data_IF_995040086111
#
_entry.id   IF_995040086111
#
_cell.length_a   1.000
_cell.length_b   1.000
_cell.length_c   1.000
_cell.angle_alpha   90.00
_cell.angle_beta   90.00
_cell.angle_gamma   90.00
#
_symmetry.space_group_name_H-M   'P 1'
#
loop_
_entity.id
_entity.type
_entity.pdbx_description
1 polymer ?
#
# COMPACT_ATOMS: atom_id res chain seq x y z
N UNK A 1 1.21 16.35 23.54
CA UNK A 1 1.57 15.66 24.97
C UNK A 1 3.09 15.11 24.84
N UNK A 2 3.96 15.28 25.20
CA UNK A 2 5.10 14.77 24.92
C UNK A 2 5.29 13.47 25.53
N UNK A 3 5.56 12.22 24.37
CA UNK A 3 5.57 10.72 24.95
C UNK A 3 6.91 9.92 25.77
N UNK A 4 6.72 9.18 26.24
CA UNK A 4 7.85 8.48 26.83
C UNK A 4 9.20 8.30 25.70
N UNK A 5 8.80 8.29 24.41
CA UNK A 5 9.53 8.08 22.96
C UNK A 5 10.89 9.07 23.07
N UNK A 6 10.18 10.24 23.27
CA UNK A 6 11.31 11.64 23.71
C UNK A 6 12.63 11.89 23.82
N UNK A 7 13.61 11.64 22.67
CA UNK A 7 14.68 11.42 23.09
C UNK A 7 16.04 10.82 22.05
N UNK A 8 17.02 11.24 22.58
CA UNK A 8 18.37 10.98 21.69
C UNK A 8 19.03 9.51 22.10
N UNK A 9 19.05 8.40 20.82
CA UNK A 9 19.78 7.47 21.08
C UNK A 9 21.00 7.77 20.18
N UNK A 10 22.02 7.47 21.18
CA UNK A 10 23.79 6.88 20.43
C UNK A 10 23.70 5.83 19.38
N UNK A 11 23.65 5.79 18.57
CA UNK A 11 24.14 4.64 17.59
C UNK A 11 25.56 4.13 17.45
N UNK A 12 26.00 2.54 16.81
CA UNK A 12 27.07 2.00 16.81
C UNK A 12 27.91 2.70 15.58
N UNK A 13 27.36 3.71 14.82
CA UNK A 13 27.70 4.35 13.36
C UNK A 13 28.17 5.60 13.97
N UNK A 14 28.26 6.00 15.46
CA UNK A 14 28.44 7.02 15.71
C UNK A 14 27.32 8.14 15.53
N UNK A 15 26.10 8.17 14.94
CA UNK A 15 25.35 9.37 14.78
C UNK A 15 24.41 9.78 16.07
N UNK A 16 23.93 10.55 16.55
CA UNK A 16 22.54 10.49 16.86
C UNK A 16 21.08 10.35 16.41
N UNK A 17 20.54 9.63 16.79
CA UNK A 17 18.99 9.44 15.89
C UNK A 17 18.00 9.62 17.19
N UNK A 18 16.70 10.51 16.90
CA UNK A 18 15.43 10.58 17.73
C UNK A 18 14.62 9.61 17.72
N UNK A 19 14.27 9.30 19.18
CA UNK A 19 13.25 8.79 19.53
C UNK A 19 13.86 7.22 20.16
N UNK A 20 13.63 7.14 21.51
CA UNK A 20 14.32 5.82 22.35
C UNK A 20 13.90 4.16 21.90
N UNK A 21 12.30 4.51 21.14
CA UNK A 21 12.06 3.01 21.15
C UNK A 21 12.14 2.79 19.59
N UNK A 22 12.75 4.29 18.67
CA UNK A 22 13.01 4.05 16.95
C UNK A 22 12.19 4.70 16.20
N UNK A 23 11.65 5.31 15.42
CA UNK A 23 10.61 6.30 14.63
C UNK A 23 10.04 5.81 13.76
N UNK A 24 8.68 6.11 13.49
CA UNK A 24 8.17 5.76 12.49
C UNK A 24 7.72 7.43 11.25
N UNK A 25 7.25 7.00 10.05
CA UNK A 25 6.70 8.12 9.50
C UNK A 25 5.94 7.07 8.22
N UNK A 26 4.76 8.47 7.62
CA UNK A 26 3.55 7.88 7.12
C UNK A 26 4.10 8.03 5.59
N UNK A 27 3.99 7.00 4.83
CA UNK A 27 4.21 7.07 3.79
C UNK A 27 2.92 7.26 2.87
N UNK A 28 2.31 8.23 2.81
CA UNK A 28 0.91 7.98 2.22
C UNK A 28 0.33 8.53 0.81
N UNK A 29 0.32 7.99 -0.23
CA UNK A 29 0.04 8.23 -1.60
C UNK A 29 -1.35 8.27 -1.87
N UNK A 30 -1.72 9.01 -2.74
CA UNK A 30 -3.07 9.38 -3.69
C UNK A 30 -3.03 9.17 -5.29
N UNK A 31 -4.05 9.51 -5.92
CA UNK A 31 -3.65 9.45 -7.58
C UNK A 31 -3.79 10.75 -7.22
N UNK A 32 -2.89 11.61 -8.42
CA UNK A 32 -2.58 12.66 -9.23
C UNK A 32 -3.81 12.81 -10.11
N UNK A 33 -3.39 14.26 -10.53
CA UNK A 33 -4.71 14.77 -11.31
C UNK A 33 -5.23 14.07 -12.57
N UNK A 34 -3.58 13.69 -13.22
CA UNK A 34 -3.74 12.40 -14.18
C UNK A 34 -4.01 11.49 -14.13
N UNK A 35 -4.19 10.78 -12.96
CA UNK A 35 -3.94 9.73 -11.64
C UNK A 35 -2.92 8.62 -11.67
N UNK A 36 -1.56 8.85 -11.80
CA UNK A 36 -0.37 8.65 -11.23
C UNK A 36 -0.09 8.97 -9.42
N UNK A 37 0.53 8.35 -9.18
CA UNK A 37 0.53 8.22 -7.76
C UNK A 37 1.54 9.60 -7.56
N UNK A 38 0.77 10.30 -6.56
CA UNK A 38 1.48 11.80 -5.94
C UNK A 38 1.62 11.11 -4.01
N UNK A 39 2.75 12.05 -3.16
CA UNK A 39 3.06 11.65 -1.96
C UNK A 39 2.94 12.88 -1.02
N UNK A 40 2.35 12.49 0.06
CA UNK A 40 2.42 13.92 0.58
C UNK A 40 3.93 13.70 1.56
N UNK A 41 4.37 14.76 1.67
CA UNK A 41 5.54 14.70 2.20
C UNK A 41 5.74 16.35 2.89
N UNK A 42 6.78 16.71 3.44
CA UNK A 42 7.11 17.36 4.67
C UNK A 42 8.29 18.29 4.09
N UNK A 43 8.41 19.44 4.47
CA UNK A 43 9.48 20.35 4.10
C UNK A 43 10.25 20.51 5.69
N UNK A 44 10.66 20.21 6.06
CA UNK A 44 11.57 20.29 7.78
C UNK A 44 11.54 22.18 7.77
N UNK A 45 11.48 22.37 8.88
CA UNK A 45 11.54 23.82 9.43
C UNK A 45 12.93 23.78 10.09
N UNK A 46 13.72 25.28 9.41
CA UNK A 46 15.29 25.04 9.32
C UNK A 46 15.57 24.86 11.19
N UNK A 47 14.83 24.99 11.98
CA UNK A 47 15.64 24.78 13.52
C UNK A 47 14.76 23.35 13.57
N UNK A 48 14.45 22.17 12.96
CA UNK A 48 14.11 21.27 13.21
C UNK A 48 15.44 20.08 13.43
N UNK A 49 15.62 19.13 13.38
CA UNK A 49 16.86 17.93 13.23
C UNK A 49 16.57 17.62 12.04
N UNK A 50 17.66 18.36 11.15
CA UNK A 50 18.00 18.23 9.44
C UNK A 50 17.18 19.15 8.99
N UNK A 51 16.94 20.19 9.43
CA UNK A 51 15.89 21.28 8.83
C UNK A 51 16.19 21.69 7.51
N UNK A 52 15.19 21.94 6.66
CA UNK A 52 15.86 22.45 4.69
C UNK A 52 15.32 21.04 4.03
N UNK A 53 15.60 19.96 4.88
CA UNK A 53 15.35 18.80 3.61
C UNK A 53 13.75 18.35 3.53
N UNK A 54 13.36 17.33 2.71
CA UNK A 54 12.18 17.00 2.43
C UNK A 54 11.88 15.34 2.90
N UNK A 55 10.94 14.95 3.88
CA UNK A 55 10.89 13.90 4.39
C UNK A 55 9.37 13.21 4.52
N UNK A 56 9.25 12.59 4.99
CA UNK A 56 7.93 11.62 5.58
C UNK A 56 7.14 12.66 6.69
N UNK A 57 6.18 13.02 6.93
CA UNK A 57 5.29 13.18 8.15
C UNK A 57 6.14 12.12 9.67
N UNK A 58 6.15 12.23 10.59
CA UNK A 58 6.48 11.33 11.37
C UNK A 58 7.82 11.50 12.88
N UNK A 59 7.74 10.72 13.59
CA UNK A 59 8.16 11.31 14.51
C UNK A 59 8.68 9.96 15.29
N UNK A 60 8.86 10.20 16.80
CA UNK A 60 9.46 9.19 17.66
C UNK A 60 8.22 7.96 18.40
N UNK A 61 8.52 6.67 18.42
CA UNK A 61 7.59 6.12 19.07
C UNK A 61 7.33 6.04 20.40
N UNK A 62 6.40 5.66 20.80
CA UNK A 62 6.20 5.61 22.50
C UNK A 62 6.32 3.82 22.66
N UNK A 63 6.78 3.50 24.40
CA UNK A 63 7.27 2.32 24.84
C UNK A 63 6.00 1.13 24.13
N UNK A 64 5.24 1.23 24.35
CA UNK A 64 4.14 0.78 24.10
C UNK A 64 3.50 0.93 22.79
N UNK A 65 3.89 2.02 21.76
CA UNK A 65 2.98 2.28 20.35
C UNK A 65 3.64 1.29 19.34
N UNK A 66 2.80 0.56 18.30
CA UNK A 66 3.29 0.55 17.39
C UNK A 66 3.49 1.24 16.27
N UNK A 67 4.60 0.96 15.44
CA UNK A 67 4.82 1.92 14.48
C UNK A 67 3.45 2.48 13.12
N UNK A 68 2.77 1.50 12.94
CA UNK A 68 1.54 2.40 12.77
C UNK A 68 0.77 3.45 13.31
N UNK A 69 0.49 3.06 14.52
CA UNK A 69 0.01 4.01 15.38
C UNK A 69 0.92 5.07 15.46
N UNK A 70 2.14 5.02 15.79
CA UNK A 70 3.33 6.24 16.09
C UNK A 70 3.18 7.25 14.20
N UNK A 71 3.42 6.31 12.97
CA UNK A 71 3.41 6.98 12.23
C UNK A 71 1.73 7.98 11.73
N UNK A 72 0.63 7.39 12.21
CA UNK A 72 -0.64 8.15 11.92
C UNK A 72 -0.92 9.09 13.37
N UNK A 73 -0.33 8.69 13.90
CA UNK A 73 -0.33 10.08 14.91
C UNK A 73 0.47 10.94 14.52
N UNK A 74 1.35 10.89 14.27
CA UNK A 74 2.53 11.80 13.66
C UNK A 74 2.03 12.89 12.83
N UNK A 75 1.74 11.59 11.50
CA UNK A 75 0.11 12.48 10.35
C UNK A 75 -0.78 13.44 10.59
N UNK A 76 -1.37 12.73 11.82
CA UNK A 76 -2.56 13.79 12.50
C UNK A 76 -1.96 15.07 13.05
N UNK A 77 -0.73 15.16 13.84
CA UNK A 77 -0.23 15.84 14.31
C UNK A 77 0.73 17.22 13.90
N UNK A 78 1.39 16.68 12.25
CA UNK A 78 2.15 17.59 11.75
C UNK A 78 1.65 17.41 10.68
N UNK A 79 0.67 16.83 9.85
CA UNK A 79 -0.34 17.32 8.75
C UNK A 79 -1.75 17.70 8.45
N UNK A 80 -2.71 17.35 9.84
CA UNK A 80 -3.93 17.39 9.87
C UNK A 80 -4.35 16.14 9.42
N UNK A 81 -3.78 14.59 9.15
CA UNK A 81 -4.36 13.96 8.62
C UNK A 81 -5.21 12.98 9.20
N UNK A 82 -6.87 13.02 8.32
CA UNK A 82 -7.41 12.01 9.73
C UNK A 82 -7.22 10.72 8.84
N UNK A 83 -7.16 9.94 10.31
CA UNK A 83 -7.00 8.39 10.17
C UNK A 83 -7.82 7.76 9.27
N UNK A 84 -9.20 8.52 9.38
CA UNK A 84 -10.87 7.73 8.72
C UNK A 84 -10.20 7.60 7.11
N UNK A 85 -9.58 8.45 6.68
CA UNK A 85 -9.57 8.80 5.46
C UNK A 85 -8.35 8.31 4.89
N UNK A 86 -7.76 7.27 5.40
CA UNK A 86 -6.25 6.20 4.58
C UNK A 86 -6.63 5.48 5.08
N UNK A 87 -5.76 4.46 4.33
CA UNK A 87 -5.70 2.93 4.30
C UNK A 87 -4.14 2.20 4.37
N UNK A 88 -4.20 1.92 5.73
CA UNK A 88 -3.30 1.20 5.38
C UNK A 88 -2.82 -0.07 4.54
N UNK A 89 -1.44 -0.08 3.58
CA UNK A 89 -0.98 -1.16 2.89
C UNK A 89 0.08 -1.98 3.51
N UNK A 90 1.40 -1.69 4.21
CA UNK A 90 1.78 -2.13 4.82
C UNK A 90 2.80 -1.63 5.86
N UNK A 91 3.97 -2.28 6.07
CA UNK A 91 5.29 -1.71 6.88
C UNK A 91 6.60 -1.80 6.33
N UNK A 92 7.51 -0.69 6.34
CA UNK A 92 8.75 -1.27 5.83
C UNK A 92 9.80 -0.78 7.03
N UNK A 93 10.32 -1.93 7.84
CA UNK A 93 11.32 -1.18 9.00
C UNK A 93 12.89 -1.54 8.17
N UNK A 94 13.26 -0.19 8.62
CA UNK A 94 15.37 -0.21 8.22
C UNK A 94 15.53 -0.31 9.65
N UNK A 95 16.85 -0.91 9.74
CA UNK A 95 17.45 -0.83 11.11
C UNK A 95 18.80 -0.15 10.13
N UNK A 96 18.96 0.88 10.10
CA UNK A 96 20.56 1.69 9.90
C UNK A 96 21.43 1.17 11.05
N UNK A 97 22.52 1.03 10.21
CA UNK A 97 23.42 0.74 10.92
C UNK A 97 23.57 -0.13 12.07
N UNK A 98 22.65 -1.85 11.73
CA UNK A 98 22.11 -2.91 12.65
C UNK A 98 22.51 -2.47 14.07
N UNK A 99 22.02 -1.91 14.78
CA UNK A 99 21.81 -0.98 15.61
C UNK A 99 20.02 -1.33 16.47
N UNK A 100 19.86 -1.44 17.91
CA UNK A 100 18.21 -1.30 18.58
C UNK A 100 17.42 -0.77 18.22
N UNK A 101 18.30 0.23 17.19
CA UNK A 101 17.04 1.93 17.01
C UNK A 101 16.74 1.38 14.88
N UNK A 102 15.61 1.25 15.07
CA UNK A 102 14.83 1.64 13.92
C UNK A 102 13.81 2.81 13.26
N UNK A 103 13.48 2.63 11.69
CA UNK A 103 12.92 3.91 11.31
C UNK A 103 11.49 2.48 10.83
N UNK A 104 10.47 2.59 11.25
CA UNK A 104 9.45 1.88 10.27
C UNK A 104 8.72 2.97 9.40
N UNK A 105 8.36 2.84 7.79
CA UNK A 105 8.13 3.52 6.93
C UNK A 105 6.70 2.86 6.87
N UNK A 106 5.63 3.67 7.04
CA UNK A 106 4.03 2.90 7.38
C UNK A 106 3.31 3.25 6.09
N UNK A 107 2.86 2.42 4.76
CA UNK A 107 2.43 2.73 3.50
C UNK A 107 0.96 2.80 3.96
N UNK A 108 0.47 4.07 3.54
CA UNK A 108 -0.49 4.09 3.14
C UNK A 108 -1.48 4.57 1.50
N UNK A 109 -2.57 4.56 1.14
CA UNK A 109 -3.08 5.14 0.08
C UNK A 109 -4.48 6.16 0.89
N UNK A 110 -4.64 7.27 0.31
CA UNK A 110 -5.93 7.93 0.27
C UNK A 110 -6.43 7.98 -0.81
N UNK A 111 -7.84 8.15 -1.11
CA UNK A 111 -8.82 8.14 -2.61
C UNK A 111 -8.32 8.94 -3.43
N UNK A 112 -8.05 10.30 -2.35
CA UNK A 112 -7.55 11.58 -3.18
C UNK A 112 -6.27 12.08 -2.33
N UNK A 113 -6.01 13.07 -2.84
CA UNK A 113 -4.59 14.11 -2.21
C UNK A 113 -5.82 14.97 -1.23
N UNK A 114 -5.31 14.25 0.14
CA UNK A 114 -6.24 14.94 1.16
C UNK A 114 -5.64 16.54 1.49
N UNK A 115 -6.13 17.80 1.94
CA UNK A 115 -6.36 18.83 2.69
C UNK A 115 -5.24 18.55 3.84
N UNK A 116 -3.91 18.97 4.33
CA UNK A 116 -3.51 19.21 4.72
C UNK A 116 -2.90 20.10 5.85
N UNK A 117 -2.97 20.68 6.89
CA UNK A 117 -2.64 22.08 8.09
C UNK A 117 -1.35 21.66 8.69
N UNK A 118 0.12 22.37 7.96
CA UNK A 118 1.08 22.45 8.70
C UNK A 118 0.96 23.03 10.40
N UNK A 119 1.93 22.30 11.18
CA UNK A 119 2.31 22.58 12.65
C UNK A 119 3.47 23.53 12.23
N UNK A 120 4.26 23.96 13.14
CA UNK A 120 5.41 24.89 13.94
C UNK A 120 6.44 24.41 13.51
N UNK A 121 6.57 22.75 13.51
CA UNK A 121 7.50 21.73 12.73
C UNK A 121 7.84 22.04 10.87
N UNK A 122 6.76 22.09 10.55
CA UNK A 122 6.72 22.53 8.95
C UNK A 122 6.94 23.64 8.17
N UNK A 123 7.46 23.90 7.36
CA UNK A 123 7.94 25.18 6.52
C UNK A 123 7.14 24.84 5.47
N UNK A 124 6.79 23.56 4.83
CA UNK A 124 5.68 23.48 3.51
C UNK A 124 5.44 22.06 3.89
N UNK A 125 4.32 21.66 3.30
CA UNK A 125 3.14 20.33 2.96
C UNK A 125 3.48 20.27 1.59
N UNK A 126 3.75 18.97 1.29
CA UNK A 126 2.97 19.09 -0.44
C UNK A 126 2.77 17.91 -0.52
N UNK A 127 1.65 17.72 -1.44
CA UNK A 127 1.70 16.56 -2.81
C UNK A 127 2.75 16.76 -3.97
N UNK A 128 3.88 15.37 -4.14
CA UNK A 128 4.60 15.39 -4.82
C UNK A 128 4.63 14.18 -5.53
N UNK A 129 4.50 14.37 -7.34
CA UNK A 129 4.62 13.41 -8.12
C UNK A 129 6.02 12.45 -7.76
N UNK A 130 5.29 11.03 -7.78
CA UNK A 130 6.52 9.66 -6.92
C UNK A 130 7.78 9.69 -8.02
N UNK A 131 7.74 10.01 -9.60
CA UNK A 131 8.58 10.35 -10.15
C UNK A 131 9.69 11.85 -9.98
N UNK A 132 8.87 12.62 -9.20
CA UNK A 132 9.93 14.22 -9.25
C UNK A 132 10.50 14.03 -7.36
N UNK A 133 10.12 12.99 -6.68
CA UNK A 133 10.50 12.78 -5.10
C UNK A 133 12.27 13.04 -5.07
N UNK A 134 12.68 12.16 -5.91
CA UNK A 134 14.54 12.33 -6.12
C UNK A 134 14.79 12.99 -6.56
N UNK A 135 14.32 13.85 -6.88
CA UNK A 135 15.11 15.44 -7.33
C UNK A 135 14.79 16.58 -6.23
N UNK A 136 14.34 16.07 -5.20
CA UNK A 136 14.25 16.84 -3.86
C UNK A 136 15.40 17.09 -2.70
N UNK A 137 16.20 17.46 -2.03
CA UNK A 137 16.82 17.53 -1.11
C UNK A 137 16.36 17.00 0.16
N UNK A 138 16.08 15.21 0.10
CA UNK A 138 15.54 14.39 1.18
C UNK A 138 16.45 14.50 2.06
N UNK A 139 15.47 14.13 3.01
CA UNK A 139 16.06 13.49 4.68
C UNK A 139 17.38 12.36 4.42
N UNK A 140 18.20 12.20 4.63
CA UNK A 140 18.94 11.43 4.31
C UNK A 140 18.73 9.82 4.19
N UNK A 141 18.15 9.23 5.40
CA UNK A 141 17.59 8.10 5.73
C UNK A 141 16.39 7.84 5.05
N UNK A 142 15.72 8.89 4.94
CA UNK A 142 14.92 8.81 3.78
C UNK A 142 14.80 8.17 1.81
N UNK A 143 15.89 9.35 1.85
CA UNK A 143 16.76 9.12 0.61
C UNK A 143 17.26 7.71 0.23
N UNK A 144 18.01 7.11 1.36
CA UNK A 144 18.05 5.55 1.73
C UNK A 144 17.21 4.62 1.25
N UNK A 145 16.26 5.05 1.44
CA UNK A 145 15.08 3.87 1.97
C UNK A 145 14.16 3.59 0.63
N UNK A 146 13.55 5.05 -0.14
CA UNK A 146 13.47 5.88 -1.32
C UNK A 146 13.51 4.54 -2.46
N UNK A 147 14.37 4.12 -3.23
CA UNK A 147 14.57 3.19 -4.01
C UNK A 147 13.59 2.13 -3.84
N UNK A 148 13.13 1.83 -2.84
CA UNK A 148 12.44 0.26 -2.51
C UNK A 148 11.28 0.34 -2.06
N UNK A 149 10.70 1.62 -1.92
CA UNK A 149 9.20 2.05 -1.69
C UNK A 149 8.57 2.56 -2.73
N UNK A 150 9.38 2.85 -4.19
CA UNK A 150 8.77 3.38 -5.25
C UNK A 150 7.57 2.13 -5.84
N UNK A 151 6.65 2.66 -6.31
CA UNK A 151 5.46 1.98 -7.38
C UNK A 151 6.34 1.33 -8.73
N UNK A 152 5.63 0.41 -9.14
CA UNK A 152 5.94 0.21 -11.09
C UNK A 152 4.21 0.29 -11.46
N UNK A 153 3.89 0.89 -12.56
CA UNK A 153 3.10 1.04 -13.14
C UNK A 153 2.48 -0.46 -13.18
N UNK A 154 1.13 -1.18 -12.99
CA UNK A 154 0.66 -2.89 -13.30
C UNK A 154 -0.81 -2.11 -13.64
N UNK A 155 -1.09 -3.70 -15.02
CA UNK A 155 -2.34 -3.77 -15.06
C UNK A 155 -2.67 -5.11 -13.94
N UNK A 156 -4.24 -4.45 -13.14
CA UNK A 156 -4.71 -5.78 -12.26
C UNK A 156 -5.57 -6.82 -12.97
N UNK A 157 -5.54 -8.32 -13.09
CA UNK A 157 -6.89 -8.55 -14.04
C UNK A 157 -7.26 -9.46 -12.86
N UNK A 158 -8.92 -9.66 -12.59
CA UNK A 158 -9.06 -10.21 -11.83
C UNK A 158 -9.76 -11.18 -12.58
N UNK A 159 -9.52 -12.77 -11.81
CA UNK A 159 -10.97 -13.84 -12.13
C UNK A 159 -11.93 -13.31 -11.18
N UNK A 160 -12.93 -13.22 -11.52
CA UNK A 160 -14.24 -12.90 -10.80
C UNK A 160 -15.09 -13.87 -10.48
N UNK A 161 -15.00 -15.05 -10.78
CA UNK A 161 -15.38 -16.08 -10.37
C UNK A 161 -14.29 -17.04 -9.10
N UNK A 162 -13.38 -16.65 -9.16
CA UNK A 162 -12.19 -16.64 -7.87
C UNK A 162 -12.52 -15.55 -7.05
N UNK A 163 -12.75 -14.73 -7.24
CA UNK A 163 -13.13 -13.48 -6.26
C UNK A 163 -14.41 -13.68 -5.49
N UNK A 164 -15.37 -13.58 -6.15
CA UNK A 164 -17.03 -13.79 -6.21
C UNK A 164 -16.51 -15.20 -5.34
N UNK A 165 -16.62 -16.23 -5.66
CA UNK A 165 -16.69 -17.53 -4.99
C UNK A 165 -15.90 -17.83 -3.38
N UNK A 166 -15.04 -16.63 -3.24
CA UNK A 166 -13.96 -16.83 -1.87
C UNK A 166 -14.95 -16.20 -0.75
N UNK A 167 -15.85 -15.63 -1.13
CA UNK A 167 -16.77 -15.08 0.04
C UNK A 167 -18.24 -15.72 0.02
N UNK A 168 -18.61 -15.95 1.10
CA UNK A 168 -19.69 -16.39 1.48
C UNK A 168 -20.91 -15.67 1.41
N UNK A 169 -21.21 -14.81 0.97
CA UNK A 169 -21.94 -14.05 0.99
C UNK A 169 -23.33 -14.30 0.11
N UNK A 170 -23.77 -15.78 -0.63
CA UNK A 170 -24.60 -16.15 -1.18
C UNK A 170 -24.96 -16.10 -2.76
N UNK A 171 -23.63 -15.35 -3.31
CA UNK A 171 -23.62 -14.95 -4.81
C UNK A 171 -23.80 -16.51 -6.01
N UNK A 172 -24.42 -17.35 -5.04
CA UNK A 172 -24.76 -18.59 -6.23
C UNK A 172 -26.23 -18.06 -6.23
N UNK A 173 -26.95 -17.53 -5.92
CA UNK A 173 -28.39 -16.90 -5.92
C UNK A 173 -28.38 -15.83 -6.78
N UNK A 174 -27.77 -14.99 -7.09
CA UNK A 174 -27.51 -13.57 -8.05
C UNK A 174 -26.10 -13.72 -8.65
N UNK A 175 -25.28 -14.57 -9.46
CA UNK A 175 -23.94 -14.19 -10.04
C UNK A 175 -23.58 -12.88 -10.66
N UNK A 176 -24.85 -12.61 -11.38
CA UNK A 176 -24.94 -10.98 -11.62
C UNK A 176 -24.62 -9.56 -10.95
N UNK A 177 -25.52 -10.01 -9.88
CA UNK A 177 -24.99 -8.46 -8.92
C UNK A 177 -23.83 -8.96 -7.88
N UNK A 178 -23.38 -10.05 -7.60
CA UNK A 178 -22.17 -10.10 -6.90
C UNK A 178 -21.05 -9.98 -7.97
N UNK A 179 -21.21 -9.80 -9.31
CA UNK A 179 -19.90 -9.58 -9.92
C UNK A 179 -20.26 -8.06 -10.16
N UNK A 180 -21.47 -7.49 -10.17
CA UNK A 180 -21.48 -5.93 -9.96
C UNK A 180 -21.07 -5.18 -8.83
N UNK A 181 -21.80 -6.04 -7.72
CA UNK A 181 -20.76 -5.40 -6.28
C UNK A 181 -19.07 -5.99 -6.34
N UNK A 182 -18.94 -6.19 -6.73
CA UNK A 182 -17.27 -6.19 -6.81
C UNK A 182 -16.71 -5.29 -8.08
N UNK A 183 -17.57 -5.07 -9.41
CA UNK A 183 -16.83 -4.06 -9.70
C UNK A 183 -17.12 -3.03 -9.75
N UNK A 184 -18.62 -2.44 -8.39
CA UNK A 184 -18.25 -1.03 -7.49
C UNK A 184 -17.17 -1.22 -6.67
N UNK A 185 -16.91 -2.19 -5.97
CA UNK A 185 -15.79 -2.16 -4.82
C UNK A 185 -14.63 -2.07 -5.86
N UNK A 186 -14.16 -2.17 -6.71
CA UNK A 186 -13.17 -1.64 -7.33
C UNK A 186 -13.24 -0.49 -7.45
N UNK A 187 -13.83 0.08 -8.11
CA UNK A 187 -14.08 1.56 -8.39
C UNK A 187 -13.64 2.35 -7.89
N UNK A 188 -14.74 2.18 -6.32
CA UNK A 188 -14.44 2.51 -5.39
C UNK A 188 -12.87 2.59 -4.74
N UNK A 189 -11.82 1.54 -4.88
CA UNK A 189 -10.78 1.39 -4.36
C UNK A 189 -9.97 2.29 -5.58
N UNK A 190 -9.80 2.23 -6.42
CA UNK A 190 -9.09 2.60 -7.35
C UNK A 190 -8.85 3.89 -7.80
N UNK A 191 -7.53 4.40 -8.11
CA UNK A 191 -6.27 4.01 -8.10
C UNK A 191 -5.63 3.39 -6.92
N UNK A 192 -4.59 2.56 -6.42
CA UNK A 192 -4.53 2.16 -5.60
C UNK A 192 -3.13 1.38 -5.44
N UNK A 193 -2.53 1.54 -4.11
CA UNK A 193 -1.37 0.80 -4.11
C UNK A 193 -1.43 -0.77 -4.15
N UNK A 194 -0.44 -1.79 -4.80
CA UNK A 194 -0.57 -3.12 -4.40
C UNK A 194 0.66 -3.66 -3.86
N UNK A 195 1.09 -4.46 -3.02
CA UNK A 195 1.97 -4.97 -2.34
C UNK A 195 2.43 -6.39 -3.40
N UNK A 196 3.80 -6.74 -3.54
CA UNK A 196 4.15 -7.47 -4.78
C UNK A 196 5.14 -8.12 -4.06
N UNK A 197 5.42 -9.48 -4.55
CA UNK A 197 7.10 -10.43 -3.74
C UNK A 197 8.43 -9.12 -4.12
N UNK A 198 8.50 -8.48 -5.42
CA UNK A 198 9.72 -7.68 -5.04
C UNK A 198 9.56 -6.06 -5.59
N UNK A 199 8.36 -5.66 -4.39
CA UNK A 199 8.09 -4.50 -4.26
C UNK A 199 6.94 -3.68 -4.13
N UNK A 200 6.51 -3.14 -5.05
CA UNK A 200 5.28 -2.41 -5.33
C UNK A 200 4.20 -1.88 -6.25
N UNK A 201 3.60 -1.86 -6.70
CA UNK A 201 2.50 -2.34 -8.08
C UNK A 201 1.61 -0.92 -7.79
N UNK A 202 1.34 0.09 -9.23
CA UNK A 202 0.21 1.28 -8.82
C UNK A 202 -0.40 0.98 -9.73
N UNK A 203 -1.70 0.46 -9.27
CA UNK A 203 -3.01 -0.02 -9.91
C UNK A 203 -3.78 1.00 -10.55
N UNK A 204 -3.39 1.41 -11.96
CA UNK A 204 -4.19 2.57 -12.59
C UNK A 204 -5.87 1.79 -13.63
N UNK A 205 -4.95 0.75 -14.10
CA UNK A 205 -5.72 -0.07 -15.03
C UNK A 205 -6.23 -1.67 -14.66
N UNK A 206 -7.66 -1.51 -14.24
CA UNK A 206 -8.33 -2.75 -13.97
C UNK A 206 -9.40 -3.70 -14.74
N UNK A 207 -8.67 -4.77 -15.94
CA UNK A 207 -9.49 -5.69 -16.04
C UNK A 207 -9.94 -6.87 -15.16
N UNK A 208 -11.40 -6.71 -15.47
CA UNK A 208 -12.33 -8.11 -14.63
C UNK A 208 -12.59 -9.34 -15.88
N UNK A 209 -12.43 -10.17 -15.36
CA UNK A 209 -12.84 -11.06 -16.31
C UNK A 209 -14.26 -11.77 -15.96
N UNK A 210 -14.80 -12.02 -16.38
CA UNK A 210 -16.52 -12.47 -16.00
C UNK A 210 -16.73 -13.58 -17.26
N UNK A 211 -17.47 -14.86 -16.36
CA UNK A 211 -17.66 -15.90 -17.13
C UNK A 211 -19.21 -16.36 -16.76
N UNK A 212 -19.75 -17.34 -17.88
CA UNK A 212 -21.18 -17.85 -17.23
C UNK A 212 -22.21 -17.02 -17.01
N UNK A 213 -23.16 -17.25 -15.88
CA UNK A 213 -23.71 -16.44 -15.46
C UNK A 213 -23.47 -15.02 -15.19
N UNK A 214 -22.78 -14.80 -14.71
CA UNK A 214 -21.91 -13.69 -14.10
C UNK A 214 -21.40 -12.57 -15.15
N UNK A 215 -21.47 -13.10 -16.65
CA UNK A 215 -21.44 -12.03 -17.56
C UNK A 215 -22.69 -11.72 -18.08
N UNK A 216 -23.72 -11.42 -17.64
CA UNK A 216 -25.15 -10.74 -17.69
C UNK A 216 -25.04 -9.58 -16.89
N UNK A 217 -23.58 -9.03 -15.53
CA UNK A 217 -23.66 -8.01 -14.75
C UNK A 217 -23.68 -6.81 -15.76
N UNK A 218 -24.02 -5.75 -15.11
CA UNK A 218 -23.57 -4.48 -16.45
C UNK A 218 -22.41 -4.05 -15.60
N UNK A 219 -21.94 -3.24 -17.39
CA UNK A 219 -20.36 -2.50 -17.04
C UNK A 219 -20.66 -1.20 -16.01
N UNK A 220 -19.99 -1.09 -15.52
CA UNK A 220 -19.59 -0.54 -13.99
C UNK A 220 -18.17 1.02 -14.86
N UNK A 221 -18.35 1.81 -15.15
CA UNK A 221 -17.53 2.87 -15.62
C UNK A 221 -16.22 2.75 -14.42
N UNK A 222 -14.79 2.86 -15.16
CA UNK A 222 -13.90 2.70 -14.12
C UNK A 222 -12.93 1.74 -13.84
N UNK A 223 -13.63 0.60 -14.46
CA UNK A 223 -12.89 -1.04 -14.69
C UNK A 223 -13.44 -1.80 -16.11
N UNK A 224 -12.41 -2.30 -16.77
CA UNK A 224 -12.84 -2.81 -18.00
C UNK A 224 -13.13 -4.10 -17.54
N UNK A 225 -14.52 -4.03 -18.30
CA UNK A 225 -15.09 -5.97 -17.93
C UNK A 225 -14.65 -6.78 -19.24
N UNK A 226 -14.31 -7.86 -19.33
CA UNK A 226 -14.17 -8.82 -20.42
C UNK A 226 -14.73 -10.29 -20.39
N UNK A 227 -15.43 -10.26 -20.75
CA UNK A 227 -16.69 -11.39 -21.33
C UNK A 227 -16.08 -12.45 -21.61
N UNK A 228 -15.80 -13.63 -21.14
CA UNK A 228 -15.42 -14.63 -21.49
C UNK A 228 -16.56 -15.44 -22.19
N UNK A 229 -16.10 -15.51 -23.49
CA UNK A 229 -17.31 -16.67 -24.34
C UNK A 229 -17.75 -18.06 -24.01
N UNK A 230 -16.49 -18.74 -23.10
CA UNK A 230 -16.02 -20.15 -22.47
C UNK A 230 -15.33 -20.05 -21.12
N UNK A 231 -14.35 -20.39 -21.06
CA UNK A 231 -13.61 -20.61 -19.91
C UNK A 231 -13.18 -19.04 -19.73
N UNK A 232 -13.46 -18.71 -18.03
CA UNK A 232 -12.82 -18.09 -17.51
C UNK A 232 -11.67 -17.69 -17.79
N UNK A 233 -10.35 -18.59 -17.29
CA UNK A 233 -9.18 -19.39 -17.19
C UNK A 233 -8.49 -18.88 -18.84
N UNK A 234 -9.23 -19.38 -19.63
CA UNK A 234 -7.98 -19.23 -21.06
C UNK A 234 -8.36 -18.09 -21.90
N UNK A 235 -9.53 -17.02 -21.14
CA UNK A 235 -9.80 -15.70 -21.42
C UNK A 235 -8.65 -14.64 -20.58
N UNK A 236 -8.60 -14.89 -19.23
CA UNK A 236 -7.61 -14.62 -17.84
C UNK A 236 -5.96 -14.60 -18.95
N UNK A 237 -5.35 -15.76 -19.09
CA UNK A 237 -4.59 -16.34 -20.10
C UNK A 237 -4.35 -15.36 -21.39
N UNK A 238 -5.56 -14.88 -21.84
CA UNK A 238 -5.08 -14.15 -22.89
C UNK A 238 -4.72 -12.66 -23.06
N UNK A 239 -5.79 -12.40 -22.05
CA UNK A 239 -5.72 -10.67 -21.54
C UNK A 239 -4.02 -10.03 -20.47
N UNK A 240 -3.70 -11.49 -19.71
CA UNK A 240 -2.40 -11.15 -19.12
C UNK A 240 -1.45 -11.43 -19.98
N UNK A 241 -1.79 -12.07 -21.19
CA UNK A 241 -0.57 -12.25 -22.22
C UNK A 241 -0.35 -10.84 -22.71
N UNK A 242 -1.20 -10.08 -23.53
CA UNK A 242 -1.96 -9.26 -23.55
C UNK A 242 -1.09 -7.72 -23.01
N UNK A 243 -0.93 -7.71 -21.73
CA UNK A 243 -0.82 -7.43 -20.48
C UNK A 243 0.44 -7.49 -19.52
N UNK A 244 2.39 -6.75 -20.26
CA UNK A 244 3.29 -7.58 -20.09
C UNK A 244 3.23 -6.93 -18.21
N UNK A 245 2.55 -5.75 -17.91
CA UNK A 245 3.37 -5.93 -16.51
C UNK A 245 2.28 -6.10 -15.81
N UNK A 246 1.14 -7.36 -16.15
CA UNK A 246 -0.37 -7.43 -15.32
C UNK A 246 0.27 -7.98 -14.07
N UNK A 247 -0.92 -8.58 -12.90
CA UNK A 247 -1.01 -9.25 -11.81
C UNK A 247 -2.43 -9.60 -12.08
N UNK A 248 -2.15 -10.74 -11.85
CA UNK A 248 -3.27 -11.31 -11.55
C UNK A 248 -3.95 -12.16 -10.59
N UNK A 249 -5.29 -11.48 -10.16
CA UNK A 249 -6.06 -11.94 -9.01
C UNK A 249 -6.44 -13.56 -9.12
N UNK A 250 -5.96 -14.43 -8.79
CA UNK A 250 -6.78 -15.88 -8.42
C UNK A 250 -6.15 -16.77 -7.01
N UNK A 251 -6.94 -17.19 -6.83
CA UNK A 251 -5.86 -18.89 -6.08
C UNK A 251 -6.62 -20.18 -6.79
N UNK A 252 -6.75 -20.09 -8.22
CA UNK A 252 -6.57 -21.10 -8.72
C UNK A 252 -5.64 -21.73 -9.06
N UNK A 253 -4.94 -23.01 -9.11
CA UNK A 253 -3.18 -23.28 -8.99
C UNK A 253 -3.09 -23.98 -10.44
N UNK A 254 -4.19 -24.12 -10.90
CA UNK A 254 -4.42 -24.59 -12.78
C UNK A 254 -4.59 -23.62 -13.46
N UNK A 255 -5.11 -22.22 -12.82
CA UNK A 255 -4.86 -21.03 -14.03
C UNK A 255 -3.49 -20.54 -13.71
N UNK A 256 -2.94 -20.33 -12.60
CA UNK A 256 -1.77 -19.95 -11.84
C UNK A 256 -0.58 -20.61 -12.74
N UNK A 257 -0.65 -22.04 -13.48
CA UNK A 257 0.12 -22.86 -14.25
C UNK A 257 0.07 -22.25 -15.65
N UNK A 258 -0.88 -21.82 -15.74
CA UNK A 258 -0.86 -21.49 -17.25
C UNK A 258 -0.34 -20.25 -17.65
N UNK A 259 -0.43 -19.70 -16.64
CA UNK A 259 0.30 -17.68 -16.57
C UNK A 259 1.69 -17.77 -17.20
N UNK A 260 2.19 -16.98 -17.64
CA UNK A 260 3.48 -16.92 -18.33
C UNK A 260 4.42 -16.84 -17.51
N UNK A 261 5.46 -17.19 -17.80
CA UNK A 261 6.54 -17.26 -16.66
C UNK A 261 7.03 -15.73 -16.34
N UNK A 262 7.04 -15.44 -15.47
CA UNK A 262 7.45 -14.43 -14.77
C UNK A 262 5.98 -13.23 -14.24
N UNK A 263 4.95 -13.86 -14.64
CA UNK A 263 3.52 -13.29 -14.35
C UNK A 263 3.07 -13.27 -12.95
N UNK A 264 3.01 -12.30 -12.41
CA UNK A 264 2.75 -12.20 -10.97
C UNK A 264 1.58 -12.62 -10.72
N UNK A 265 1.06 -13.53 -9.69
CA UNK A 265 -0.38 -13.74 -9.23
C UNK A 265 -0.31 -13.67 -8.00
N UNK A 266 -1.32 -13.07 -7.52
CA UNK A 266 -2.49 -13.12 -5.90
C UNK A 266 -3.28 -13.40 -5.76
N UNK A 267 -3.14 -14.39 -4.45
CA UNK A 267 -4.21 -15.46 -4.13
C UNK A 267 -5.46 -14.29 -3.83
N UNK A 268 -6.47 -14.86 -3.93
CA UNK A 268 -7.85 -14.37 -3.33
C UNK A 268 -7.53 -14.71 -1.86
N UNK A 269 -7.43 -15.43 -0.85
CA UNK A 269 -7.53 -15.98 0.48
C UNK A 269 -6.03 -14.95 0.86
N UNK A 270 -5.40 -13.97 0.41
CA UNK A 270 -4.48 -12.56 1.14
C UNK A 270 -6.17 -11.59 1.18
N UNK A 271 -7.27 -11.83 1.52
CA UNK A 271 -8.58 -11.52 1.71
C UNK A 271 -9.20 -11.66 3.23
N UNK A 272 -8.25 -12.71 3.94
CA UNK A 272 -9.20 -12.19 5.50
C UNK A 272 -7.42 -13.51 6.52
N UNK A 273 -7.33 -12.03 6.88
CA UNK A 273 -6.91 -12.92 8.46
C UNK A 273 -6.62 -11.38 9.24
N UNK A 274 -7.58 -10.61 10.32
CA UNK A 274 -7.21 -9.25 11.30
C UNK A 274 -6.34 -10.23 12.00
N UNK A 275 -5.20 -9.50 12.73
CA UNK A 275 -4.16 -9.25 13.74
C UNK A 275 -3.21 -10.68 13.80
N UNK A 276 -1.80 -10.14 13.73
CA UNK A 276 -0.91 -11.22 14.55
C UNK A 276 -0.70 -10.44 15.99
N UNK A 277 -1.35 -11.37 16.84
CA UNK A 277 -0.71 -11.01 18.39
C UNK A 277 0.69 -10.89 18.33
N UNK A 278 1.38 -10.58 19.38
CA UNK A 278 2.83 -9.79 19.85
C UNK A 278 3.58 -11.05 19.49
N UNK A 279 4.71 -11.01 18.47
CA UNK A 279 5.73 -11.96 18.10
C UNK A 279 7.04 -11.49 19.17
N UNK A 280 7.52 -12.26 19.72
CA UNK A 280 8.38 -12.06 20.41
C UNK A 280 10.10 -12.29 19.40
N UNK A 281 10.92 -11.18 20.01
CA UNK A 281 11.80 -11.14 18.99
C UNK A 281 13.12 -12.30 19.28
N UNK A 282 13.22 -13.05 17.53
CA UNK A 282 14.09 -13.68 17.61
C UNK A 282 15.14 -13.48 16.23
N UNK A 283 16.37 -13.50 16.57
CA UNK A 283 17.41 -12.83 15.20
C UNK A 283 17.07 -13.74 14.01
N UNK A 284 16.71 -12.97 12.96
CA UNK A 284 17.30 -13.28 11.71
C UNK A 284 17.27 -12.26 10.78
N UNK A 285 17.78 -12.43 9.49
CA UNK A 285 18.75 -11.76 8.58
C UNK A 285 17.70 -10.66 8.69
N UNK A 286 18.40 -9.51 7.27
CA UNK A 286 17.04 -8.74 6.74
C UNK A 286 16.71 -8.91 5.34
N UNK A 287 15.09 -9.63 5.77
CA UNK A 287 14.41 -9.52 4.53
C UNK A 287 13.31 -8.57 4.99
N UNK A 288 12.11 -8.00 4.26
CA UNK A 288 11.25 -7.29 4.71
C UNK A 288 10.56 -8.41 5.29
N UNK A 289 9.77 -7.95 6.71
CA UNK A 289 8.98 -8.27 7.59
C UNK A 289 8.04 -7.82 6.98
N UNK A 290 6.92 -7.99 6.15
CA UNK A 290 5.56 -7.78 5.77
C UNK A 290 4.49 -8.32 6.92
N UNK A 291 4.16 -7.66 7.67
CA UNK A 291 3.31 -7.80 9.05
C UNK A 291 1.67 -7.93 7.95
N UNK A 292 0.89 -8.82 7.90
CA UNK A 292 -0.20 -9.22 7.55
C UNK A 292 -1.18 -8.77 6.31
N UNK A 293 -1.75 -9.29 5.42
CA UNK A 293 -2.48 -8.99 4.03
C UNK A 293 -3.10 -7.22 4.38
N UNK A 294 -2.51 -6.67 4.42
CA UNK A 294 -3.88 -5.22 3.93
C UNK A 294 -3.62 -4.73 2.33
N UNK A 295 -4.23 -6.28 1.46
CA UNK A 295 -4.12 -6.04 0.05
C UNK A 295 -5.65 -5.39 0.14
N UNK A 296 -5.73 -4.41 -1.31
CA UNK A 296 -6.92 -4.34 -2.30
C UNK A 296 -8.43 -5.48 -1.96
N UNK A 297 -7.50 -6.25 -2.40
CA UNK A 297 -8.23 -7.80 -2.16
C UNK A 297 -9.23 -7.83 -0.72
N UNK A 298 -8.42 -7.70 0.58
CA UNK A 298 -9.32 -7.70 1.89
C UNK A 298 -10.37 -7.14 1.84
N UNK A 299 -10.41 -5.97 1.52
CA UNK A 299 -11.67 -5.29 0.67
C UNK A 299 -12.64 -5.42 -0.56
N UNK A 300 -12.41 -6.32 -1.23
CA UNK A 300 -12.88 -6.78 -2.16
C UNK A 300 -13.55 -8.36 -1.80
N UNK A 301 -13.08 -8.64 -0.65
CA UNK A 301 -14.02 -10.03 -0.46
C UNK A 301 -15.00 -9.60 0.70
N UNK A 302 -14.68 -8.56 1.64
CA UNK A 302 -15.26 -7.78 2.47
C UNK A 302 -16.90 -7.45 2.04
N UNK A 303 -18.30 -8.13 2.83
CA UNK A 303 -19.75 -7.29 1.64
C UNK A 303 -19.70 -5.99 2.00
#
# INVERSE_FOLDING_TARGET
MRGDGDGWVHCADGQRRWGRFGAAGLLLRAPGPAGDPVLLLQHRAAWTHHGGCWGLPGGARNSGESAADAAVREAGEEAGIDPARIQLIGERTAHPASDTWSFTTVLADAIEPLPVTANQESAELRWVGEAEVAGLDLHLEFAASWPALRTRAVTLVVDAANVVGSVPDGWWRDRAGAAERLLRRLVATLPCTLVLPTGYGWVRRCVVVLEGRASTAPDVPGVTVVRAPGSGDDTIVQVARAEPDCVVVTADRGLRARLRTGTTALGSSALGSSAPGPSAPGPSAPGPSVVGPSTLLARLASP
#
